data_IF_065573567187
#
_entry.id   IF_065573567187
#
_cell.length_a   1.000
_cell.length_b   1.000
_cell.length_c   1.000
_cell.angle_alpha   90.00
_cell.angle_beta   90.00
_cell.angle_gamma   90.00
#
_symmetry.space_group_name_H-M   'P 1'
#
loop_
_entity.id
_entity.type
_entity.pdbx_description
1 polymer ?
#
# COMPACT_ATOMS: atom_id res chain seq x y z
N UNK A 1 -14.51 -9.15 -7.20
CA UNK A 1 -13.89 -8.08 -5.89
C UNK A 1 -13.08 -7.67 -6.10
N UNK A 2 -12.27 -7.01 -5.83
CA UNK A 2 -11.70 -5.65 -6.37
C UNK A 2 -10.57 -4.93 -4.76
N UNK A 3 -8.96 -5.39 -5.24
CA UNK A 3 -8.24 -5.19 -3.75
C UNK A 3 -7.31 -4.64 -4.08
N UNK A 4 -6.76 -3.14 -4.01
CA UNK A 4 -6.05 -2.55 -4.05
C UNK A 4 -4.74 -2.48 -3.09
N UNK A 5 -3.78 -2.20 -3.21
CA UNK A 5 -2.72 -2.68 -2.03
C UNK A 5 -1.45 -1.26 -2.39
N UNK A 6 -0.96 -0.83 -1.07
CA UNK A 6 0.36 0.02 -1.03
C UNK A 6 1.02 -0.07 -0.70
N UNK A 7 2.28 -0.75 -1.51
CA UNK A 7 3.57 -1.65 -0.50
C UNK A 7 4.61 -1.05 -0.96
N UNK A 8 5.69 -1.30 -0.21
CA UNK A 8 7.28 -0.99 -1.22
C UNK A 8 7.62 -2.22 -1.50
N UNK A 9 6.89 -3.31 -1.22
CA UNK A 9 7.37 -4.67 -1.21
C UNK A 9 6.42 -5.32 -2.38
N UNK A 10 5.75 -4.98 -3.38
CA UNK A 10 4.49 -5.52 -4.52
C UNK A 10 4.53 -6.78 -4.62
N UNK A 11 5.88 -7.12 -4.53
CA UNK A 11 6.05 -8.91 -4.83
C UNK A 11 5.63 -9.49 -4.08
N UNK A 12 5.81 -9.27 -2.73
CA UNK A 12 5.28 -10.26 -1.79
C UNK A 12 3.66 -10.55 -1.72
N UNK A 13 3.03 -9.78 -2.85
CA UNK A 13 1.89 -10.03 -2.76
C UNK A 13 1.11 -11.58 -4.05
N UNK A 14 2.50 -12.07 -5.12
CA UNK A 14 2.56 -13.11 -5.87
C UNK A 14 1.95 -13.99 -4.86
N UNK A 15 2.86 -14.39 -4.05
CA UNK A 15 2.28 -15.46 -3.11
C UNK A 15 0.55 -15.67 -2.42
N UNK A 16 0.71 -14.11 -2.58
CA UNK A 16 -1.20 -14.51 -2.58
C UNK A 16 -2.39 -14.55 -3.45
N UNK A 17 -1.44 -13.82 -4.93
CA UNK A 17 -2.52 -14.38 -5.92
C UNK A 17 -1.90 -15.98 -6.63
N UNK A 18 -1.33 -16.10 -6.30
CA UNK A 18 -0.44 -17.55 -7.31
C UNK A 18 -1.11 -18.76 -6.54
N UNK A 19 -1.08 -18.88 -5.04
CA UNK A 19 -1.21 -20.12 -4.38
C UNK A 19 -2.66 -20.19 -3.68
N UNK A 20 -2.71 -20.97 -2.73
CA UNK A 20 -3.88 -21.49 -2.29
C UNK A 20 -5.44 -20.99 -2.55
N UNK A 21 -6.37 -20.38 -1.75
CA UNK A 21 -7.68 -20.32 -1.73
C UNK A 21 -7.75 -19.31 -2.92
N UNK A 22 -7.08 -18.17 -2.35
CA UNK A 22 -6.93 -16.84 -3.30
C UNK A 22 -6.30 -16.71 -4.62
N UNK A 23 -5.73 -17.76 -5.06
CA UNK A 23 -4.70 -17.56 -6.38
C UNK A 23 -6.11 -18.62 -7.33
N UNK A 24 -6.81 -18.95 -6.86
CA UNK A 24 -7.99 -20.02 -7.29
C UNK A 24 -9.07 -18.44 -7.41
N UNK A 25 -8.97 -17.62 -6.53
CA UNK A 25 -10.52 -16.61 -7.18
C UNK A 25 -9.58 -16.09 -7.76
N UNK A 26 -8.28 -15.50 -7.82
CA UNK A 26 -7.68 -14.16 -8.82
C UNK A 26 -8.02 -15.99 -10.31
N UNK A 27 -7.80 -16.79 -10.40
CA UNK A 27 -7.66 -17.33 -11.36
C UNK A 27 -9.25 -17.34 -12.33
N UNK A 28 -10.25 -17.45 -11.46
CA UNK A 28 -11.25 -17.53 -11.62
C UNK A 28 -12.11 -16.42 -11.79
N UNK A 29 -11.31 -14.86 -12.15
CA UNK A 29 -12.01 -13.71 -11.92
C UNK A 29 -12.95 -13.61 -10.59
N UNK A 30 -13.03 -14.12 -9.32
CA UNK A 30 -13.65 -13.31 -8.28
C UNK A 30 -13.09 -12.50 -7.72
N UNK A 31 -12.07 -12.02 -7.43
CA UNK A 31 -10.67 -11.46 -7.31
C UNK A 31 -10.27 -10.78 -8.12
N UNK A 32 -10.01 -9.25 -7.69
CA UNK A 32 -8.68 -9.01 -8.60
C UNK A 32 -7.90 -7.98 -7.39
N UNK A 33 -6.91 -8.23 -7.86
CA UNK A 33 -5.48 -7.55 -7.16
C UNK A 33 -4.55 -6.80 -7.61
N UNK A 34 -4.70 -5.68 -7.26
CA UNK A 34 -3.40 -4.33 -8.01
C UNK A 34 -2.54 -4.06 -6.38
N UNK A 35 -1.45 -3.78 -7.23
CA UNK A 35 -0.56 -3.16 -6.11
C UNK A 35 0.36 -1.90 -6.89
N UNK A 36 0.38 -0.65 -5.96
CA UNK A 36 1.00 0.40 -6.44
C UNK A 36 2.56 0.52 -4.90
N UNK A 37 3.30 0.77 -5.73
CA UNK A 37 4.25 1.13 -5.05
C UNK A 37 4.93 2.47 -4.98
N UNK A 38 4.49 2.96 -3.67
CA UNK A 38 5.16 4.38 -2.98
C UNK A 38 6.38 5.18 -3.95
N UNK A 39 7.64 4.22 -4.48
CA UNK A 39 8.60 4.38 -5.18
C UNK A 39 8.89 4.69 -6.07
N UNK A 40 7.31 4.51 -6.97
CA UNK A 40 6.88 5.21 -8.23
C UNK A 40 6.55 6.41 -8.43
N UNK A 41 5.72 7.00 -7.35
CA UNK A 41 5.22 8.05 -6.89
C UNK A 41 6.48 9.34 -6.80
N UNK A 42 7.53 8.87 -6.47
CA UNK A 42 8.67 9.77 -6.62
C UNK A 42 9.39 10.84 -7.31
N UNK A 43 9.67 12.17 -6.68
CA UNK A 43 10.45 12.69 -7.42
C UNK A 43 11.94 13.36 -7.99
N UNK A 44 12.59 12.48 -7.13
CA UNK A 44 14.21 12.42 -6.81
C UNK A 44 14.40 10.99 -7.39
N UNK A 45 15.82 11.29 -8.10
CA UNK A 45 16.66 10.06 -8.65
C UNK A 45 16.35 8.55 -8.14
N UNK A 46 16.80 8.97 -6.19
CA UNK A 46 16.81 7.45 -5.10
C UNK A 46 15.77 7.19 -5.15
N UNK A 47 14.20 7.41 -5.36
CA UNK A 47 13.12 7.17 -5.41
C UNK A 47 12.80 6.72 -3.51
N UNK A 48 12.96 8.33 -3.08
CA UNK A 48 12.97 8.16 -1.63
C UNK A 48 11.83 8.18 -1.26
N UNK A 49 11.23 7.67 -0.31
CA UNK A 49 10.24 7.10 0.80
C UNK A 49 9.87 7.48 1.89
N UNK A 50 11.06 7.72 2.49
CA UNK A 50 10.77 7.98 4.20
C UNK A 50 11.84 9.28 4.65
N UNK A 51 11.59 9.93 5.29
CA UNK A 51 12.15 11.07 6.15
C UNK A 51 12.30 11.34 7.63
N UNK A 52 13.29 11.18 8.34
CA UNK A 52 13.53 11.90 9.67
C UNK A 52 11.95 12.09 10.01
N UNK A 53 11.85 11.92 11.56
CA UNK A 53 10.41 12.20 11.92
C UNK A 53 11.09 13.82 12.97
N UNK A 54 10.26 14.75 12.81
CA UNK A 54 10.33 16.38 13.25
C UNK A 54 10.36 15.84 14.98
N UNK A 55 11.31 16.49 15.44
CA UNK A 55 11.69 16.31 17.03
C UNK A 55 13.03 15.18 16.95
N UNK A 56 13.28 14.81 16.30
CA UNK A 56 14.43 13.33 16.01
C UNK A 56 13.94 12.41 16.73
N UNK A 57 14.69 11.44 17.48
CA UNK A 57 14.83 10.63 17.59
C UNK A 57 15.24 9.40 16.70
N UNK A 58 15.45 8.07 16.78
CA UNK A 58 15.72 6.92 15.91
C UNK A 58 14.46 6.31 15.20
N UNK A 59 14.76 5.75 14.07
CA UNK A 59 13.83 5.48 12.50
C UNK A 59 13.70 6.04 12.06
N UNK A 60 12.67 6.15 10.86
CA UNK A 60 11.97 6.84 9.11
C UNK A 60 10.87 6.88 9.34
N UNK A 61 10.04 7.67 8.96
CA UNK A 61 8.61 8.06 8.57
C UNK A 61 8.38 7.60 7.09
N UNK A 62 7.44 7.23 6.67
CA UNK A 62 6.66 7.43 4.95
C UNK A 62 6.74 8.97 4.68
N UNK A 63 7.39 9.09 3.43
CA UNK A 63 7.05 10.54 3.32
C UNK A 63 5.59 10.85 2.63
N UNK A 64 4.79 11.42 3.12
CA UNK A 64 3.58 12.05 2.71
C UNK A 64 3.34 12.31 0.92
N UNK A 65 3.97 12.94 0.72
CA UNK A 65 3.89 13.09 -1.27
C UNK A 65 3.92 11.56 -1.78
N UNK A 66 4.46 10.69 -1.72
CA UNK A 66 4.55 9.85 -2.84
C UNK A 66 3.30 8.65 -2.26
N UNK A 67 3.16 8.46 -0.85
CA UNK A 67 2.07 8.06 -0.37
C UNK A 67 0.86 8.04 -0.58
N UNK A 68 0.67 9.62 -0.61
CA UNK A 68 -0.43 10.33 -1.03
C UNK A 68 -1.09 9.84 -2.73
N UNK A 69 0.01 10.13 -3.18
CA UNK A 69 -0.45 9.87 -5.01
C UNK A 69 -0.16 8.48 -5.02
N UNK A 70 0.32 7.68 -4.36
CA UNK A 70 -0.24 5.92 -4.36
C UNK A 70 -1.78 5.95 -4.58
N UNK A 71 -2.28 6.54 -2.94
CA UNK A 71 -3.32 6.11 -2.73
C UNK A 71 -4.78 7.09 -3.59
N UNK A 72 -4.22 8.39 -4.83
CA UNK A 72 -4.98 8.59 -5.77
C UNK A 72 -4.98 8.02 -6.81
N UNK A 73 -3.93 7.14 -7.26
CA UNK A 73 -4.09 6.85 -8.32
C UNK A 73 -4.75 5.75 -8.90
N UNK A 74 -5.63 4.91 -8.10
CA UNK A 74 -6.14 3.81 -8.24
C UNK A 74 -8.00 4.47 -8.48
N UNK A 75 -7.87 5.80 -7.77
CA UNK A 75 -9.20 6.22 -7.98
C UNK A 75 -9.29 6.56 -9.66
N UNK A 76 -8.21 7.64 -10.76
CA UNK A 76 -7.87 7.29 -11.65
C UNK A 76 -8.82 6.53 -13.13
N UNK A 77 -8.72 4.86 -12.71
CA UNK A 77 -8.52 3.92 -13.48
C UNK A 77 -9.81 3.46 -12.64
N UNK A 78 -10.40 3.13 -11.99
CA UNK A 78 -11.56 2.80 -11.48
C UNK A 78 -12.31 3.55 -11.23
N UNK A 79 -13.14 4.41 -11.79
CA UNK A 79 -13.99 6.01 -11.98
C UNK A 79 -15.58 5.17 -11.84
N UNK A 80 -15.82 4.03 -11.76
CA UNK A 80 -17.15 2.93 -11.58
C UNK A 80 -17.72 3.30 -10.25
N UNK A 81 -17.62 4.19 -9.78
CA UNK A 81 -19.15 4.63 -8.70
C UNK A 81 -19.19 3.56 -7.68
N UNK A 82 -18.75 2.26 -7.13
CA UNK A 82 -18.19 1.28 -5.89
C UNK A 82 -17.28 2.33 -4.88
N UNK A 83 -18.42 2.11 -3.84
CA UNK A 83 -17.85 2.83 -2.23
C UNK A 83 -15.97 2.11 -2.24
N UNK A 84 -15.30 2.62 -1.91
CA UNK A 84 -13.99 2.37 -1.63
C UNK A 84 -13.87 2.41 -0.57
N UNK A 85 -13.01 1.52 0.28
CA UNK A 85 -12.85 1.96 1.79
C UNK A 85 -11.28 1.68 2.14
N UNK A 86 -10.36 2.66 2.38
CA UNK A 86 -9.32 2.40 2.99
C UNK A 86 -8.92 2.03 4.10
N UNK A 87 -8.20 1.53 4.21
CA UNK A 87 -7.41 0.71 5.52
C UNK A 87 -6.28 0.87 5.63
N UNK A 88 -5.00 1.43 6.55
CA UNK A 88 -4.20 1.31 6.48
C UNK A 88 -3.77 0.17 8.21
N UNK A 89 -3.09 -0.81 7.76
CA UNK A 89 -2.68 -1.67 8.53
C UNK A 89 -1.29 -1.34 9.11
N UNK A 90 -1.82 -1.12 11.08
CA UNK A 90 -0.97 -0.69 11.61
C UNK A 90 -0.83 -1.21 12.50
N UNK A 91 0.23 -1.66 13.49
CA UNK A 91 0.67 -2.25 14.13
C UNK A 91 0.14 -1.48 15.79
N UNK A 92 -0.43 -1.63 16.73
CA UNK A 92 -0.74 -1.10 17.80
C UNK A 92 0.16 -1.28 18.53
N UNK A 93 1.46 -0.36 18.74
CA UNK A 93 2.45 -0.38 20.16
C UNK A 93 1.75 -0.47 21.50
N UNK A 94 1.40 -1.19 22.43
CA UNK A 94 1.01 -1.54 23.74
C UNK A 94 2.29 -0.54 24.34
N UNK A 95 2.28 0.79 24.83
CA UNK A 95 2.87 1.37 25.86
C UNK A 95 1.68 1.22 26.67
N UNK A 96 2.56 0.04 27.53
CA UNK A 96 1.99 0.13 29.50
C UNK A 96 2.95 1.29 29.82
N UNK A 97 1.86 1.96 30.16
CA UNK A 97 2.12 3.49 31.02
C UNK A 97 2.77 3.07 32.19
N UNK A 98 3.99 2.83 33.04
CA UNK A 98 4.82 2.65 34.44
C UNK A 98 4.94 4.01 34.68
#
# INVERSE_FOLDING_TARGET
MWVGVISLFPDMFRSVTDYGVTGQAVKKGLLSIETWNPRDFTHDKHRTVDDRPYGGGPGMLMMVQPLRDAIHAPNRHHRVRRKSFTFLLKVASSTKQG
#
